data_IF_013218518057
#
_entry.id   IF_013218518057
#
_cell.length_a   1.000
_cell.length_b   1.000
_cell.length_c   1.000
_cell.angle_alpha   90.00
_cell.angle_beta   90.00
_cell.angle_gamma   90.00
#
_symmetry.space_group_name_H-M   'P 1'
#
loop_
_entity.id
_entity.type
_entity.pdbx_description
1 polymer ?
#
# COMPACT_ATOMS: atom_id res chain seq x y z
N UNK A 1 4.62 17.12 -26.00
CA UNK A 1 5.16 15.59 -26.79
C UNK A 1 5.76 14.60 -26.38
N UNK A 2 6.95 15.07 -25.65
CA UNK A 2 8.21 13.89 -25.48
C UNK A 2 7.64 13.81 -24.20
N UNK A 3 7.05 13.99 -23.38
CA UNK A 3 6.74 14.26 -22.11
C UNK A 3 5.61 13.13 -21.53
N UNK A 4 4.81 13.25 -22.90
CA UNK A 4 3.67 12.17 -22.81
C UNK A 4 4.11 11.09 -23.67
N UNK A 5 5.33 10.48 -24.48
CA UNK A 5 5.53 9.79 -25.14
C UNK A 5 6.32 8.98 -24.06
N UNK A 6 7.07 9.56 -23.20
CA UNK A 6 7.83 8.82 -21.83
C UNK A 6 6.81 8.12 -20.85
N UNK A 7 5.91 9.16 -20.40
CA UNK A 7 4.49 8.49 -20.05
C UNK A 7 3.76 7.05 -20.47
N UNK A 8 3.55 7.30 -21.57
CA UNK A 8 2.83 6.40 -22.04
C UNK A 8 3.65 4.69 -22.58
N UNK A 9 5.43 4.86 -22.74
CA UNK A 9 6.06 4.11 -22.53
C UNK A 9 6.55 3.43 -21.69
N UNK A 10 6.39 4.21 -20.46
CA UNK A 10 6.64 3.48 -19.03
C UNK A 10 5.14 2.48 -18.37
N UNK A 11 4.24 3.30 -19.17
CA UNK A 11 2.72 2.56 -18.51
C UNK A 11 2.81 1.38 -19.45
N UNK A 12 3.39 1.58 -21.17
CA UNK A 12 3.22 0.06 -21.34
C UNK A 12 4.40 -0.96 -20.80
N UNK A 13 6.13 -0.30 -20.37
CA UNK A 13 6.84 -1.18 -19.95
C UNK A 13 6.12 -2.14 -18.71
N UNK A 14 4.89 -1.10 -17.64
CA UNK A 14 4.67 -1.53 -15.86
C UNK A 14 3.45 -2.32 -16.61
N UNK A 15 2.37 -2.22 -17.41
CA UNK A 15 1.40 -3.64 -18.00
C UNK A 15 2.31 -4.68 -18.64
N UNK A 16 3.31 -4.60 -19.26
CA UNK A 16 3.73 -5.77 -19.54
C UNK A 16 4.77 -6.70 -18.58
N UNK A 17 5.11 -6.22 -17.21
CA UNK A 17 5.07 -7.22 -16.45
C UNK A 17 4.13 -8.03 -16.07
N UNK A 18 4.06 -9.59 -15.50
CA UNK A 18 3.64 -10.08 -14.73
C UNK A 18 3.46 -9.64 -13.37
N UNK A 19 2.55 -9.26 -12.76
CA UNK A 19 2.16 -9.23 -11.70
C UNK A 19 1.42 -10.60 -10.66
N UNK A 20 1.75 -10.79 -9.78
CA UNK A 20 1.07 -11.86 -8.91
C UNK A 20 -0.11 -11.63 -8.72
N UNK A 21 -1.08 -12.51 -8.84
CA UNK A 21 -2.74 -12.65 -8.72
C UNK A 21 -2.76 -12.54 -7.61
N UNK A 22 -3.62 -11.35 -6.68
CA UNK A 22 -3.91 -10.73 -5.44
C UNK A 22 -5.19 -11.51 -5.45
N UNK A 23 -5.63 -12.55 -5.66
CA UNK A 23 -6.73 -13.19 -5.32
C UNK A 23 -6.69 -13.69 -3.83
N UNK A 24 -7.57 -13.16 -3.30
CA UNK A 24 -7.97 -13.54 -1.27
C UNK A 24 -8.28 -14.75 -1.52
N UNK A 25 -7.06 -16.15 -0.89
CA UNK A 25 -7.73 -17.33 -0.59
C UNK A 25 -7.90 -17.77 0.22
N UNK A 26 -8.91 -16.50 0.73
CA UNK A 26 -10.14 -16.66 1.92
C UNK A 26 -11.27 -16.42 0.96
N UNK A 27 -12.62 -17.26 1.53
CA UNK A 27 -13.89 -16.97 1.17
C UNK A 27 -14.45 -15.50 1.50
N UNK A 28 -14.81 -14.83 0.74
CA UNK A 28 -15.88 -13.50 0.83
C UNK A 28 -16.63 -13.86 2.36
N UNK A 29 -15.81 -13.16 3.29
CA UNK A 29 -16.77 -13.33 4.67
C UNK A 29 -15.88 -13.56 6.07
N UNK A 30 -14.35 -14.47 5.88
CA UNK A 30 -13.54 -14.43 7.12
C UNK A 30 -12.05 -13.73 7.08
N UNK A 31 -11.94 -13.22 6.07
CA UNK A 31 -10.74 -11.98 5.40
C UNK A 31 -10.95 -10.54 6.85
N UNK A 32 -9.04 -10.20 6.56
CA UNK A 32 -8.81 -9.44 7.57
C UNK A 32 -9.89 -8.07 6.95
N UNK A 33 -10.02 -7.65 5.54
CA UNK A 33 -11.01 -6.88 4.98
C UNK A 33 -11.83 -6.73 5.59
N UNK A 34 -12.89 -8.10 6.25
CA UNK A 34 -14.30 -7.75 6.44
C UNK A 34 -14.24 -7.02 7.79
N UNK A 35 -13.48 -8.01 8.36
CA UNK A 35 -12.97 -7.55 9.96
C UNK A 35 -12.51 -5.93 10.05
N UNK A 36 -12.06 -5.35 9.00
CA UNK A 36 -11.62 -4.15 9.13
C UNK A 36 -13.06 -3.15 9.18
N UNK A 37 -13.65 -3.91 8.38
CA UNK A 37 -14.66 -2.79 7.86
C UNK A 37 -15.89 -2.53 8.79
N UNK A 38 -16.12 -3.72 9.52
CA UNK A 38 -16.85 -4.04 11.21
C UNK A 38 -16.32 -3.19 11.93
N UNK A 39 -14.70 -3.34 12.52
CA UNK A 39 -14.34 -2.05 13.30
C UNK A 39 -14.76 -0.52 13.01
N UNK A 40 -15.06 -0.36 11.35
CA UNK A 40 -14.97 0.93 10.89
C UNK A 40 -16.38 1.81 11.87
N UNK A 41 -16.64 3.10 12.53
CA UNK A 41 -17.70 3.49 13.40
C UNK A 41 -18.48 4.06 12.14
N UNK A 42 -18.73 3.76 10.82
CA UNK A 42 -19.21 3.87 9.88
C UNK A 42 -19.32 3.36 8.56
N UNK A 43 -20.39 3.03 8.14
CA UNK A 43 -19.99 2.09 6.83
C UNK A 43 -19.65 2.62 5.89
N UNK A 44 -18.74 2.24 4.63
CA UNK A 44 -18.61 2.43 3.51
C UNK A 44 -19.77 3.68 2.84
N UNK A 45 -19.57 4.81 2.15
CA UNK A 45 -19.77 5.27 1.17
C UNK A 45 -20.42 4.58 -0.05
N UNK A 46 -21.33 4.52 -1.10
CA UNK A 46 -21.29 4.05 -2.37
C UNK A 46 -20.09 4.13 -3.18
N UNK A 47 -19.38 5.35 -2.80
CA UNK A 47 -18.17 5.89 -3.86
C UNK A 47 -16.98 4.66 -3.33
N UNK A 48 -17.02 4.99 -2.06
CA UNK A 48 -15.63 4.18 -1.59
C UNK A 48 -16.05 2.05 -2.07
N UNK A 49 -17.59 2.10 -1.93
CA UNK A 49 -17.45 0.88 -2.46
C UNK A 49 -17.03 0.38 -3.73
N UNK A 50 -17.64 1.42 -4.96
CA UNK A 50 -17.30 1.28 -6.40
C UNK A 50 -15.68 1.24 -6.45
N UNK A 51 -15.17 1.98 -5.51
CA UNK A 51 -13.69 2.25 -5.89
C UNK A 51 -12.46 1.04 -5.42
N UNK A 52 -13.09 0.47 -4.51
CA UNK A 52 -12.81 -0.50 -3.74
C UNK A 52 -12.90 -2.18 -4.76
N UNK A 53 -14.26 -2.11 -5.13
CA UNK A 53 -14.72 -3.02 -6.38
C UNK A 53 -13.44 -3.23 -7.58
N UNK A 54 -13.35 -2.02 -7.66
CA UNK A 54 -12.46 -1.69 -9.38
C UNK A 54 -11.53 -1.82 -9.04
N UNK A 55 -10.68 -1.50 -7.63
CA UNK A 55 -9.06 -2.17 -6.81
C UNK A 55 -9.30 -3.32 -7.00
N UNK A 56 -10.16 -4.42 -6.64
CA UNK A 56 -10.10 -5.80 -6.24
C UNK A 56 -9.77 -6.18 -7.60
N UNK A 57 -10.83 -6.06 -8.50
CA UNK A 57 -10.73 -6.32 -9.97
C UNK A 57 -9.77 -6.06 -10.84
N UNK A 58 -8.76 -4.88 -10.39
CA UNK A 58 -7.59 -4.87 -10.66
C UNK A 58 -6.39 -5.58 -10.43
N UNK A 59 -6.68 -5.86 -9.36
CA UNK A 59 -5.81 -6.90 -8.60
C UNK A 59 -5.86 -8.31 -8.93
N UNK A 60 -6.87 -8.36 -9.06
CA UNK A 60 -6.97 -9.92 -9.91
C UNK A 60 -6.42 -10.68 -10.85
N UNK A 61 -6.06 -8.94 -11.40
CA UNK A 61 -5.60 -9.39 -13.24
C UNK A 61 -3.51 -9.95 -12.76
N UNK A 62 -3.24 -10.62 -13.81
CA UNK A 62 -1.88 -11.14 -14.10
C UNK A 62 -1.38 -9.52 -14.54
N UNK A 63 -2.06 -8.32 -14.70
CA UNK A 63 -0.56 -7.26 -14.63
C UNK A 63 -0.68 -5.87 -13.97
N UNK A 64 0.38 -5.27 -13.75
CA UNK A 64 0.26 -4.32 -12.30
C UNK A 64 -0.62 -2.84 -12.14
N UNK A 65 -1.35 -2.70 -11.27
CA UNK A 65 -2.42 -1.85 -11.36
C UNK A 65 -1.64 -0.76 -11.11
N UNK A 66 -1.99 0.35 -12.14
CA UNK A 66 -1.58 1.55 -11.82
C UNK A 66 -2.93 2.47 -11.95
N UNK A 67 -3.23 2.92 -10.55
CA UNK A 67 -4.41 3.42 -10.71
C UNK A 67 -4.60 4.64 -9.31
N UNK A 68 -4.90 5.70 -9.56
CA UNK A 68 -5.37 6.90 -9.48
C UNK A 68 -6.46 7.33 -8.45
N UNK A 69 -6.41 7.11 -7.19
CA UNK A 69 -7.83 7.67 -6.13
C UNK A 69 -8.05 8.94 -5.73
N UNK A 70 -8.86 9.94 -6.53
CA UNK A 70 -9.14 11.15 -6.40
C UNK A 70 -10.29 11.24 -5.11
N UNK A 71 -10.08 11.97 -4.77
CA UNK A 71 -11.74 12.69 -4.03
C UNK A 71 -11.23 13.98 -2.50
N UNK A 72 -12.29 14.64 -2.19
CA UNK A 72 -11.82 16.01 -1.31
C UNK A 72 -11.27 15.57 0.01
N UNK A 73 -11.09 16.04 0.64
CA UNK A 73 -9.94 16.32 1.99
C UNK A 73 -11.17 15.33 2.89
N UNK A 74 -11.23 14.28 3.63
CA UNK A 74 -12.17 13.85 4.49
C UNK A 74 -12.73 12.73 3.81
N UNK A 75 -12.94 12.42 1.98
CA UNK A 75 -13.95 11.71 1.44
C UNK A 75 -12.82 10.29 1.67
N UNK A 76 -12.62 9.69 3.02
CA UNK A 76 -12.22 8.62 3.41
C UNK A 76 -11.16 8.02 2.66
N UNK A 77 -10.14 8.54 1.72
CA UNK A 77 -9.52 7.76 0.30
C UNK A 77 -8.47 7.22 1.75
N UNK A 78 -8.31 7.80 2.88
CA UNK A 78 -7.28 6.42 3.91
C UNK A 78 -8.15 5.51 4.18
N UNK A 79 -9.28 4.93 4.44
CA UNK A 79 -10.25 3.71 4.35
C UNK A 79 -10.13 3.04 3.08
N UNK A 80 -9.53 3.33 1.91
CA UNK A 80 -9.44 2.85 0.83
C UNK A 80 -8.43 2.37 0.35
N UNK A 81 -7.53 2.87 1.03
CA UNK A 81 -5.98 2.77 0.28
C UNK A 81 -5.74 1.20 1.55
N UNK A 82 -6.47 1.63 3.47
CA UNK A 82 -6.00 0.37 4.16
C UNK A 82 -7.02 -0.70 3.76
N UNK A 83 -8.02 -0.81 3.41
CA UNK A 83 -8.48 -1.94 2.44
C UNK A 83 -8.34 -2.67 1.74
N UNK A 84 -7.34 -1.91 0.20
CA UNK A 84 -6.83 -2.62 -0.38
C UNK A 84 -5.43 -3.06 -0.03
N UNK A 85 -4.65 -2.40 0.88
CA UNK A 85 -3.54 -3.12 1.57
C UNK A 85 -3.79 -4.46 2.39
N UNK A 86 -4.56 -4.52 3.35
CA UNK A 86 -5.72 -5.72 3.41
C UNK A 86 -5.20 -7.05 2.77
N UNK A 87 -6.61 -6.52 1.29
CA UNK A 87 -6.78 -6.84 0.32
C UNK A 87 -5.46 -7.91 -0.34
N UNK A 88 -4.31 -6.96 -0.37
CA UNK A 88 -3.23 -7.81 -0.62
C UNK A 88 -2.18 -8.58 0.48
N UNK A 89 -2.91 -8.36 1.48
CA UNK A 89 -2.26 -9.11 2.71
C UNK A 89 -2.78 -10.41 3.06
N UNK A 90 -4.57 -10.81 3.15
CA UNK A 90 -4.89 -11.64 2.81
C UNK A 90 -4.82 -12.46 1.49
N UNK A 91 -4.51 -12.03 0.35
CA UNK A 91 -3.62 -12.78 -0.56
C UNK A 91 -2.18 -13.45 -0.34
N UNK A 92 -1.75 -12.97 0.86
CA UNK A 92 -0.43 -13.92 1.06
C UNK A 92 1.03 -12.67 0.63
N UNK A 93 0.64 -11.47 0.39
CA UNK A 93 1.26 -10.56 0.01
C UNK A 93 1.76 -9.46 1.47
N UNK A 94 2.70 -8.58 0.78
CA UNK A 94 2.96 -7.61 1.80
C UNK A 94 2.40 -5.94 1.12
N UNK A 95 2.32 -5.34 2.25
CA UNK A 95 2.00 -4.08 1.22
C UNK A 95 3.10 -2.88 1.51
N UNK A 96 3.17 -1.78 1.20
CA UNK A 96 3.82 -0.70 1.71
C UNK A 96 3.14 0.79 1.49
N UNK A 97 2.83 1.57 2.75
CA UNK A 97 2.19 2.37 2.49
C UNK A 97 3.13 4.18 2.61
N UNK A 98 3.81 5.09 1.50
CA UNK A 98 4.34 6.12 1.30
C UNK A 98 3.39 7.26 1.76
N UNK A 99 4.06 8.01 2.77
CA UNK A 99 3.70 9.36 2.90
C UNK A 99 4.93 10.38 2.08
N UNK A 100 4.96 11.50 1.89
CA UNK A 100 5.74 12.01 1.32
C UNK A 100 6.73 13.17 2.82
N UNK A 101 6.08 13.11 3.56
CA UNK A 101 6.68 13.36 5.40
C UNK A 101 7.24 12.28 6.14
N UNK A 102 7.89 12.60 7.15
CA UNK A 102 8.34 11.50 8.28
C UNK A 102 6.90 11.74 8.95
N UNK A 103 6.18 12.97 9.47
CA UNK A 103 5.55 13.21 10.03
C UNK A 103 4.05 12.47 9.52
N UNK A 104 3.69 12.98 8.03
CA UNK A 104 2.84 11.93 7.86
C UNK A 104 2.68 10.52 7.99
N UNK A 105 3.72 9.84 7.25
CA UNK A 105 4.37 8.57 7.75
C UNK A 105 3.98 7.92 9.32
N UNK A 106 4.03 8.92 9.92
CA UNK A 106 3.66 8.44 11.72
C UNK A 106 2.45 8.92 12.32
N UNK A 107 2.00 9.38 11.14
CA UNK A 107 0.23 9.88 11.27
C UNK A 107 -0.24 8.66 11.27
N UNK A 108 -0.10 8.45 9.86
CA UNK A 108 -0.50 6.89 9.06
C UNK A 108 -0.52 5.72 9.71
N UNK A 109 0.74 5.37 10.45
CA UNK A 109 1.78 4.50 11.69
C UNK A 109 0.55 4.14 12.70
N UNK A 110 0.34 5.68 13.02
CA UNK A 110 -0.55 5.92 14.34
C UNK A 110 -1.78 5.49 14.59
N UNK A 111 -2.51 5.51 13.26
CA UNK A 111 -3.68 5.65 13.05
C UNK A 111 -3.93 4.11 12.69
N UNK A 112 -3.01 3.34 11.59
CA UNK A 112 -2.90 2.09 11.98
C UNK A 112 -2.51 1.29 12.48
N UNK A 113 -2.11 1.64 13.81
CA UNK A 113 -1.89 0.77 15.34
C UNK A 113 -3.03 0.69 16.49
N UNK A 114 -4.01 1.70 15.99
CA UNK A 114 -5.45 0.87 16.22
C UNK A 114 -6.40 0.25 16.07
N UNK A 115 -5.74 -0.35 14.61
CA UNK A 115 -6.78 -0.90 13.67
C UNK A 115 -5.89 -2.58 13.96
N UNK A 116 -5.01 -2.60 13.01
CA UNK A 116 -3.77 -3.71 12.87
C UNK A 116 -4.02 -4.78 14.02
N UNK A 117 -3.29 -4.59 14.87
CA UNK A 117 -3.17 -5.40 16.19
C UNK A 117 -4.57 -6.61 16.20
N UNK A 118 -6.06 -5.70 15.96
CA UNK A 118 -7.34 -6.63 16.00
C UNK A 118 -7.29 -7.47 14.51
N UNK A 119 -6.68 -7.34 13.74
CA UNK A 119 -6.42 -7.98 12.59
C UNK A 119 -5.55 -8.96 12.57
N UNK A 120 -4.42 -8.95 13.12
CA UNK A 120 -3.40 -9.40 13.32
C UNK A 120 -2.59 -9.71 12.06
N UNK A 121 -2.41 -7.84 11.94
CA UNK A 121 -1.38 -7.89 10.93
C UNK A 121 -0.20 -6.93 11.46
N UNK A 122 1.18 -7.32 11.24
CA UNK A 122 2.11 -6.98 11.70
C UNK A 122 2.89 -5.76 10.87
N UNK A 123 2.60 -4.54 11.70
CA UNK A 123 3.30 -2.63 10.82
C UNK A 123 3.99 -2.57 11.73
N UNK A 124 5.14 -1.81 10.63
CA UNK A 124 6.41 -1.28 11.26
C UNK A 124 6.44 0.34 10.64
N UNK A 125 6.91 1.38 10.97
CA UNK A 125 7.27 2.44 10.54
C UNK A 125 8.76 2.81 10.13
N UNK A 126 9.33 2.60 9.10
CA UNK A 126 10.65 3.20 8.40
C UNK A 126 10.90 4.46 7.57
N UNK A 127 11.63 5.45 8.38
CA UNK A 127 12.03 6.66 7.96
C UNK A 127 13.51 6.93 8.00
N UNK A 128 14.20 7.79 7.53
CA UNK A 128 15.02 8.13 7.76
C UNK A 128 15.50 8.57 8.93
N UNK A 129 15.13 9.00 9.92
CA UNK A 129 15.46 8.92 11.45
C UNK A 129 15.15 7.28 12.15
N UNK A 130 14.83 6.96 11.17
CA UNK A 130 15.24 5.53 12.30
C UNK A 130 15.83 4.70 12.46
N UNK A 131 16.30 4.44 13.94
CA UNK A 131 17.35 3.89 14.38
C UNK A 131 18.14 2.87 13.51
N UNK A 132 19.37 2.81 13.51
CA UNK A 132 19.99 1.84 12.72
C UNK A 132 19.94 0.46 12.71
N UNK A 133 19.91 0.31 14.26
CA UNK A 133 19.89 -1.48 15.10
C UNK A 133 18.55 -1.45 14.22
N UNK A 134 17.27 -0.77 14.78
CA UNK A 134 15.93 -0.78 14.61
C UNK A 134 15.35 -0.86 12.93
N UNK A 135 16.49 -0.56 11.72
CA UNK A 135 16.01 -0.59 10.81
C UNK A 135 16.63 -2.03 10.30
N UNK A 136 17.79 -2.37 11.21
CA UNK A 136 18.29 -3.98 10.66
C UNK A 136 17.04 -4.75 10.91
N UNK A 137 16.68 -4.64 12.14
CA UNK A 137 15.77 -5.72 12.51
C UNK A 137 14.52 -5.86 11.53
N UNK A 138 14.09 -4.59 11.06
CA UNK A 138 12.72 -4.41 10.56
C UNK A 138 12.69 -4.77 9.26
N UNK A 139 14.62 -4.10 8.66
CA UNK A 139 14.26 -4.66 6.68
C UNK A 139 14.49 -6.69 7.13
N UNK A 140 14.98 -7.05 8.07
CA UNK A 140 15.05 -8.43 8.27
C UNK A 140 13.62 -9.30 8.50
N UNK A 141 13.07 -8.57 8.97
CA UNK A 141 11.48 -8.82 9.42
C UNK A 141 11.08 -8.60 8.00
N UNK A 142 10.79 -7.79 7.09
CA UNK A 142 10.27 -7.34 5.66
C UNK A 142 11.25 -8.79 4.98
N UNK A 143 12.17 -8.92 4.86
CA UNK A 143 12.77 -10.31 3.67
C UNK A 143 12.33 -11.21 4.19
N UNK A 144 12.40 -11.76 5.41
CA UNK A 144 11.50 -13.22 5.62
C UNK A 144 10.21 -13.21 5.92
N UNK A 145 9.42 -12.39 5.39
CA UNK A 145 7.87 -11.65 4.93
C UNK A 145 7.10 -11.82 6.71
N UNK A 146 8.10 -11.53 7.86
CA UNK A 146 7.22 -11.60 8.87
C UNK A 146 6.91 -10.11 8.99
N UNK A 147 6.98 -9.41 8.38
CA UNK A 147 6.15 -8.00 8.86
C UNK A 147 5.60 -7.91 7.40
N UNK A 148 4.39 -7.66 7.59
CA UNK A 148 3.06 -7.41 6.31
C UNK A 148 2.92 -6.03 6.16
N UNK A 149 3.07 -5.19 6.45
CA UNK A 149 2.75 -3.56 6.59
C UNK A 149 4.09 -2.92 6.98
N UNK A 150 4.61 -2.16 5.88
CA UNK A 150 5.53 -1.21 5.64
C UNK A 150 4.98 0.10 5.59
N UNK A 151 4.96 1.05 6.25
CA UNK A 151 4.53 2.82 6.45
C UNK A 151 6.38 3.50 6.70
N UNK A 152 5.98 4.40 5.48
CA UNK A 152 7.30 5.34 5.70
C UNK A 152 7.13 6.20 4.35
N UNK A 153 8.56 6.92 4.15
CA UNK A 153 8.95 7.79 3.30
C UNK A 153 9.43 7.06 2.37
N UNK A 154 10.34 8.00 1.38
CA UNK A 154 10.91 7.59 0.33
C UNK A 154 12.09 6.76 0.35
N UNK A 155 12.15 6.72 1.67
CA UNK A 155 13.25 5.61 2.11
C UNK A 155 12.71 4.07 2.21
N UNK A 156 11.33 3.93 1.93
CA UNK A 156 11.21 3.04 1.44
C UNK A 156 11.58 2.27 -0.34
N UNK A 157 12.43 3.19 -0.60
CA UNK A 157 12.61 3.20 -2.19
C UNK A 157 14.07 3.03 -2.45
N UNK A 158 14.89 2.97 -0.93
CA UNK A 158 16.51 3.37 -0.59
C UNK A 158 16.44 1.53 -1.11
N UNK A 159 17.77 1.28 -1.60
CA UNK A 159 18.90 -0.21 -0.85
C UNK A 159 19.03 0.00 0.47
N UNK A 160 18.85 -0.97 1.29
CA UNK A 160 18.44 -2.42 1.06
C UNK A 160 17.14 -3.05 1.42
N UNK A 161 16.12 -2.42 0.94
CA UNK A 161 14.88 -2.67 1.18
C UNK A 161 14.32 -3.68 0.23
N UNK A 162 13.88 -4.54 1.13
CA UNK A 162 13.88 -6.02 -0.03
C UNK A 162 12.51 -6.24 0.75
N UNK A 163 10.95 -6.53 -0.14
CA UNK A 163 10.11 -7.42 0.47
C UNK A 163 10.31 -8.98 0.16
N UNK A 164 9.96 -9.71 0.66
CA UNK A 164 9.49 -11.17 0.34
C UNK A 164 8.65 -11.42 -0.92
N UNK A 165 7.94 -10.74 -0.88
CA UNK A 165 6.62 -10.66 -1.98
C UNK A 165 6.04 -9.65 -2.07
N UNK A 166 6.21 -8.62 -2.18
CA UNK A 166 5.24 -7.29 -1.76
C UNK A 166 4.15 -7.04 -3.04
N UNK A 167 2.98 -7.42 -3.35
CA UNK A 167 2.00 -7.34 -3.56
C UNK A 167 1.04 -5.77 -4.09
N UNK A 168 1.31 -4.96 -2.95
CA UNK A 168 0.76 -3.41 -3.09
C UNK A 168 1.57 -2.29 -2.89
N UNK A 169 1.67 -1.08 -3.40
CA UNK A 169 2.47 -0.13 -2.59
C UNK A 169 1.03 1.34 -2.66
N UNK A 170 1.07 1.71 -1.60
CA UNK A 170 0.08 3.33 -1.76
C UNK A 170 0.69 4.20 -1.56
N UNK A 171 0.97 5.15 -2.30
CA UNK A 171 1.77 6.25 -2.30
C UNK A 171 0.29 7.59 -2.02
N UNK A 172 0.50 7.88 -0.92
CA UNK A 172 0.07 9.44 -0.64
C UNK A 172 0.25 10.20 -0.52
N UNK A 173 -0.62 11.24 -1.42
CA UNK A 173 -0.03 12.57 -1.94
C UNK A 173 0.89 13.02 -2.79
N UNK A 174 1.29 11.76 -3.38
CA UNK A 174 1.77 11.65 -4.97
C UNK A 174 2.18 12.80 -5.56
N UNK A 175 1.48 13.94 -5.65
CA UNK A 175 1.92 15.24 -5.99
C UNK A 175 3.08 15.74 -5.39
N UNK A 176 3.37 15.95 -3.45
CA UNK A 176 4.20 16.30 -2.87
C UNK A 176 5.79 15.76 -3.56
N UNK A 177 5.80 14.29 -3.70
CA UNK A 177 6.85 13.87 -4.28
C UNK A 177 8.01 14.44 -5.41
N UNK A 178 9.09 14.27 -5.39
CA UNK A 178 9.90 15.10 -6.33
C UNK A 178 10.32 14.63 -7.55
N UNK A 179 10.57 14.64 -8.68
CA UNK A 179 10.55 14.23 -10.51
C UNK A 179 11.13 12.74 -9.54
N UNK A 180 12.47 12.88 -9.56
CA UNK A 180 13.25 12.17 -9.07
C UNK A 180 12.69 10.31 -8.55
N UNK A 181 12.00 10.79 -7.23
CA UNK A 181 11.04 10.07 -6.38
C UNK A 181 10.10 9.56 -6.96
N UNK A 182 9.22 10.18 -7.86
CA UNK A 182 8.28 9.73 -8.67
C UNK A 182 8.39 8.63 -10.15
N UNK A 183 10.04 8.79 -10.19
CA UNK A 183 10.73 7.76 -11.17
C UNK A 183 11.17 6.44 -10.64
N UNK A 184 10.62 6.12 -9.63
CA UNK A 184 11.18 5.12 -8.54
C UNK A 184 10.05 4.17 -8.03
N UNK A 185 8.94 4.82 -8.11
CA UNK A 185 7.69 4.25 -7.98
C UNK A 185 7.16 3.66 -9.48
#
# INVERSE_FOLDING_TARGET
LLLQLGLLQRRHELTSRPAPLLQATTPMGDGRLNAFLELLPFPLTGAQNRVLAEIRDDLARDQPMARLVQGDVGSGKTVVAIASLLTAIDAGCQGALMAPTEVLAEQHHRKLAEWLPQLHVSCALLTGSTPARRRRELLQDLANGQLQLLVGTHALLEDPVQFARLGLVVVDEQHRFGVQQRNRL
#
